data_IF_231803146587
#
_entry.id   IF_231803146587
#
_cell.length_a   1.000
_cell.length_b   1.000
_cell.length_c   1.000
_cell.angle_alpha   90.00
_cell.angle_beta   90.00
_cell.angle_gamma   90.00
#
_symmetry.space_group_name_H-M   'P 1'
#
loop_
_entity.id
_entity.type
_entity.pdbx_description
1 polymer ?
#
# COMPACT_ATOMS: atom_id res chain seq x y z
N UNK A 1 28.92 -21.19 3.49
CA UNK A 1 29.96 -20.72 3.52
C UNK A 1 30.17 -20.09 5.05
N UNK A 2 31.20 -20.92 5.57
CA UNK A 2 31.06 -20.57 7.33
C UNK A 2 31.84 -19.05 7.40
N UNK A 3 31.28 -18.70 8.38
CA UNK A 3 31.33 -17.16 9.09
C UNK A 3 32.73 -17.36 10.21
N UNK A 4 33.77 -17.63 9.71
CA UNK A 4 34.87 -17.45 10.15
C UNK A 4 34.94 -16.09 10.63
N UNK A 5 35.49 -16.58 11.93
CA UNK A 5 35.93 -15.23 13.39
C UNK A 5 35.84 -14.16 13.16
N UNK A 6 34.33 -14.11 13.53
CA UNK A 6 34.13 -12.32 13.13
C UNK A 6 34.27 -11.36 14.50
N UNK A 7 35.37 -11.14 14.97
CA UNK A 7 35.38 -9.58 15.83
C UNK A 7 34.45 -8.59 15.86
N UNK A 8 33.72 -8.58 17.15
CA UNK A 8 32.98 -8.01 17.01
C UNK A 8 33.31 -6.73 18.51
N UNK A 9 33.28 -5.77 18.49
CA UNK A 9 33.80 -4.74 19.29
C UNK A 9 33.26 -3.59 19.40
N UNK A 10 32.30 -3.17 20.39
CA UNK A 10 32.33 -1.99 20.97
C UNK A 10 33.29 -0.43 21.89
N UNK A 11 33.25 -0.27 20.38
CA UNK A 11 34.19 1.20 20.77
C UNK A 11 33.54 2.49 21.85
N UNK A 12 33.93 3.03 22.64
CA UNK A 12 33.28 4.49 22.92
C UNK A 12 33.87 5.77 21.84
N UNK A 13 33.62 6.63 21.48
CA UNK A 13 34.14 7.35 20.20
C UNK A 13 34.92 8.33 21.03
N UNK A 14 35.60 8.79 20.97
CA UNK A 14 36.71 9.80 21.77
C UNK A 14 35.81 11.37 21.06
N UNK A 15 35.26 11.66 19.91
CA UNK A 15 34.99 12.65 19.69
C UNK A 15 33.40 13.42 20.42
N UNK A 16 32.86 12.60 20.67
CA UNK A 16 30.93 12.56 20.88
C UNK A 16 31.11 11.57 21.97
N UNK A 17 29.56 11.99 22.61
CA UNK A 17 29.36 10.98 23.65
C UNK A 17 28.53 9.96 23.09
N UNK A 18 28.86 9.33 22.22
CA UNK A 18 28.50 8.27 21.80
C UNK A 18 29.42 6.54 21.47
N UNK A 19 28.65 5.41 21.13
CA UNK A 19 29.48 4.23 20.79
C UNK A 19 29.25 3.65 19.28
N UNK A 20 30.39 3.19 18.79
CA UNK A 20 30.21 2.56 17.55
C UNK A 20 30.42 0.51 17.48
N UNK A 21 29.54 0.07 17.15
CA UNK A 21 29.97 -1.09 16.76
C UNK A 21 30.75 -1.80 15.87
N UNK A 22 32.13 -2.05 16.24
CA UNK A 22 32.85 -2.28 14.86
C UNK A 22 32.93 -3.88 14.43
N UNK A 23 31.97 -4.68 13.79
CA UNK A 23 32.46 -5.95 12.88
C UNK A 23 33.32 -6.05 12.15
N UNK A 24 34.38 -6.86 12.45
CA UNK A 24 35.35 -7.27 11.60
C UNK A 24 34.84 -8.46 11.28
N UNK A 25 34.63 -8.24 9.98
CA UNK A 25 33.86 -9.90 9.53
C UNK A 25 34.43 -10.09 7.58
N UNK A 26 35.61 -10.66 7.51
CA UNK A 26 35.56 -10.55 6.09
C UNK A 26 34.76 -12.00 5.31
N UNK A 27 33.86 -12.31 5.70
CA UNK A 27 32.70 -13.53 5.68
C UNK A 27 31.71 -12.61 5.32
N UNK A 28 31.14 -11.99 6.14
CA UNK A 28 29.96 -10.94 5.77
C UNK A 28 30.46 -9.90 4.84
N UNK A 29 31.48 -9.12 5.27
CA UNK A 29 31.78 -8.45 3.63
C UNK A 29 31.61 -9.11 2.23
N UNK A 30 32.07 -10.17 2.56
CA UNK A 30 32.03 -10.96 0.88
C UNK A 30 31.17 -11.30 0.76
N UNK A 31 30.39 -11.85 1.80
CA UNK A 31 28.75 -11.67 1.14
C UNK A 31 27.86 -10.91 1.00
N UNK A 32 27.94 -9.79 1.50
CA UNK A 32 27.42 -8.80 1.33
C UNK A 32 27.25 -8.04 0.14
N UNK A 33 28.65 -8.30 -0.23
CA UNK A 33 28.91 -8.04 -2.06
C UNK A 33 28.63 -9.19 -2.89
N UNK A 34 28.53 -10.24 -2.49
CA UNK A 34 27.83 -11.37 -3.45
C UNK A 34 26.57 -11.46 -3.65
N UNK A 35 25.83 -10.64 -2.89
CA UNK A 35 24.36 -10.01 -2.74
C UNK A 35 24.00 -8.81 -3.03
N UNK A 36 25.03 -8.33 -3.10
CA UNK A 36 24.55 -6.61 -3.79
C UNK A 36 23.82 -5.83 -3.08
N UNK A 37 24.41 -6.04 -1.32
CA UNK A 37 24.04 -5.21 -0.60
C UNK A 37 25.10 -3.83 -0.06
N UNK A 38 25.44 -3.36 -0.80
CA UNK A 38 26.67 -2.98 -0.83
C UNK A 38 26.39 -1.42 -1.55
N UNK A 39 26.48 -0.23 -0.58
CA UNK A 39 25.56 0.93 -1.03
C UNK A 39 26.55 1.45 -2.41
N UNK A 40 27.63 1.14 -2.54
CA UNK A 40 28.23 1.77 -3.70
C UNK A 40 28.00 0.57 -5.30
N UNK A 41 26.72 -0.43 -5.14
CA UNK A 41 26.41 -0.93 -6.15
C UNK A 41 25.17 -0.72 -6.47
N UNK A 42 24.11 0.13 -5.59
CA UNK A 42 22.96 0.22 -5.85
C UNK A 42 22.63 1.86 -5.18
N UNK A 43 22.09 2.57 -6.28
CA UNK A 43 21.21 3.85 -5.60
C UNK A 43 20.39 4.04 -5.10
N UNK A 44 19.61 2.47 -4.83
CA UNK A 44 18.20 2.76 -3.92
C UNK A 44 18.33 1.46 -3.69
N UNK A 45 17.14 0.66 -3.30
CA UNK A 45 16.95 -0.17 -1.58
C UNK A 45 17.43 -1.33 -2.71
N UNK A 46 18.54 -2.53 -2.66
CA UNK A 46 19.12 -3.61 -3.00
C UNK A 46 18.03 -4.42 -3.44
N UNK A 47 18.55 -5.09 -4.76
CA UNK A 47 17.53 -6.21 -5.51
C UNK A 47 16.84 -7.28 -4.47
N UNK A 48 17.68 -7.81 -3.74
CA UNK A 48 17.86 -9.30 -2.48
C UNK A 48 16.56 -8.46 -1.77
N UNK A 49 16.72 -7.36 -1.39
CA UNK A 49 15.57 -6.81 -0.58
C UNK A 49 14.21 -6.77 -0.96
N UNK A 50 14.35 -6.23 -2.21
CA UNK A 50 13.19 -5.75 -2.98
C UNK A 50 12.25 -6.81 -3.70
N UNK A 51 13.31 -8.17 -3.75
CA UNK A 51 12.29 -9.16 -4.34
C UNK A 51 12.44 -10.08 -2.92
N UNK A 52 12.87 -9.77 -1.83
CA UNK A 52 12.76 -10.82 -0.60
C UNK A 52 11.34 -10.98 0.09
N UNK A 53 10.98 -12.37 1.09
CA UNK A 53 10.15 -12.74 1.17
C UNK A 53 9.88 -11.42 2.60
N UNK A 54 8.54 -10.76 2.49
CA UNK A 54 7.87 -10.26 3.79
C UNK A 54 8.96 -9.64 5.10
N UNK A 55 9.38 -11.03 5.90
CA UNK A 55 9.67 -11.30 6.85
C UNK A 55 10.78 -9.94 6.51
N UNK A 56 11.84 -10.03 5.31
CA UNK A 56 13.07 -9.82 5.36
C UNK A 56 13.05 -7.99 5.08
N UNK A 57 11.93 -8.02 4.29
CA UNK A 57 11.63 -6.29 4.09
C UNK A 57 11.47 -5.26 5.27
N UNK A 58 10.86 -5.99 6.20
CA UNK A 58 10.01 -5.76 7.42
C UNK A 58 11.43 -6.02 8.49
N UNK A 59 12.27 -6.65 8.53
CA UNK A 59 13.66 -6.52 9.36
C UNK A 59 14.52 -5.38 8.40
N UNK A 60 14.39 -5.70 7.37
CA UNK A 60 15.53 -4.31 6.42
C UNK A 60 14.61 -3.26 7.24
N UNK A 61 13.50 -2.67 7.18
CA UNK A 61 12.62 -1.35 8.06
C UNK A 61 13.03 -1.26 9.25
N UNK A 62 13.28 -2.48 9.96
CA UNK A 62 13.55 -2.63 11.26
C UNK A 62 14.81 -2.04 11.56
N UNK A 63 15.50 -2.42 10.77
CA UNK A 63 17.04 -1.84 11.01
C UNK A 63 17.64 -1.01 10.71
N UNK A 64 16.85 0.17 9.27
CA UNK A 64 16.96 1.42 9.41
C UNK A 64 16.49 2.23 10.46
N UNK A 65 14.91 1.43 10.69
CA UNK A 65 14.94 2.69 12.00
C UNK A 65 15.48 2.58 12.89
N UNK A 66 16.05 1.39 13.52
CA UNK A 66 16.92 1.26 14.62
C UNK A 66 18.25 1.92 14.04
N UNK A 67 18.50 2.10 13.02
CA UNK A 67 20.09 3.00 12.67
C UNK A 67 19.37 4.70 12.65
N UNK A 68 19.04 4.75 11.75
CA UNK A 68 18.36 6.15 11.65
C UNK A 68 17.42 6.99 11.63
N UNK A 69 16.09 6.17 12.18
CA UNK A 69 14.70 6.03 12.59
C UNK A 69 14.71 7.17 13.99
N UNK A 70 13.62 7.56 13.88
CA UNK A 70 13.13 8.53 15.52
C UNK A 70 12.04 7.82 15.67
N UNK A 71 11.84 7.86 17.39
CA UNK A 71 10.26 7.74 17.09
C UNK A 71 9.69 9.35 17.64
N UNK A 72 8.88 9.64 16.85
CA UNK A 72 8.27 10.81 17.43
C UNK A 72 7.06 10.47 18.56
N UNK A 73 7.51 10.64 19.81
CA UNK A 73 6.27 10.55 20.86
C UNK A 73 4.99 11.18 20.66
N UNK A 74 5.31 12.30 19.86
CA UNK A 74 3.96 13.19 19.71
C UNK A 74 2.88 12.61 18.38
N UNK A 75 3.08 12.43 17.50
CA UNK A 75 2.84 11.28 16.29
C UNK A 75 2.57 10.19 16.45
N UNK A 76 3.19 9.49 17.63
CA UNK A 76 3.50 8.14 17.99
C UNK A 76 3.58 7.31 16.58
N UNK A 77 4.45 7.76 16.15
CA UNK A 77 5.10 7.35 14.43
C UNK A 77 6.74 7.39 14.36
N UNK A 78 7.41 6.66 13.62
CA UNK A 78 8.35 6.71 13.16
C UNK A 78 8.97 7.25 12.23
N UNK A 79 9.76 7.92 11.97
CA UNK A 79 10.47 9.77 10.84
C UNK A 79 11.67 8.87 10.97
N UNK A 80 11.79 8.77 9.35
CA UNK A 80 13.43 9.01 9.40
C UNK A 80 13.85 9.92 8.02
N UNK A 81 14.61 10.79 7.63
CA UNK A 81 15.00 11.62 6.66
C UNK A 81 16.36 10.96 6.23
N UNK A 82 15.88 10.77 4.55
CA UNK A 82 17.18 10.41 3.63
C UNK A 82 17.04 11.77 2.61
N UNK A 83 18.53 11.93 1.61
CA UNK A 83 18.79 12.75 0.82
C UNK A 83 18.69 12.10 -0.54
N UNK A 84 18.55 10.85 -0.37
CA UNK A 84 18.21 10.09 -2.07
C UNK A 84 17.09 9.63 -2.33
N UNK A 85 16.70 10.45 -3.46
CA UNK A 85 15.24 10.56 -4.05
C UNK A 85 15.06 8.80 -4.49
N UNK A 86 15.79 8.40 -4.95
CA UNK A 86 15.18 6.82 -5.64
C UNK A 86 14.98 6.19 -4.42
N UNK A 87 16.47 6.17 -3.64
CA UNK A 87 16.23 5.18 -2.11
C UNK A 87 14.76 5.59 -1.50
N UNK A 88 14.40 6.58 -1.10
CA UNK A 88 13.21 6.91 -0.36
C UNK A 88 11.93 6.36 -1.56
N UNK A 89 11.97 6.25 -2.66
CA UNK A 89 10.82 5.94 -3.60
C UNK A 89 11.05 4.36 -3.50
N UNK A 90 12.23 3.53 -3.52
CA UNK A 90 11.70 2.41 -3.51
C UNK A 90 11.60 1.81 -1.98
N UNK A 91 12.29 2.20 -0.89
CA UNK A 91 12.02 2.20 0.32
C UNK A 91 10.57 2.24 0.47
N UNK A 92 9.60 3.37 0.06
CA UNK A 92 8.50 3.46 0.20
C UNK A 92 7.50 2.14 -0.53
N UNK A 93 8.17 1.79 -2.03
CA UNK A 93 7.06 0.76 -1.90
C UNK A 93 7.65 -0.30 -1.19
N UNK A 94 8.52 -0.76 -0.97
CA UNK A 94 8.85 -2.30 -0.41
C UNK A 94 8.06 -1.87 0.78
N UNK A 95 8.26 -0.68 1.46
CA UNK A 95 7.60 -0.53 2.90
C UNK A 95 6.05 -1.22 2.43
N UNK A 96 5.16 -0.28 1.82
CA UNK A 96 4.13 -0.46 1.30
C UNK A 96 3.60 -2.12 0.88
N UNK A 97 4.28 -2.40 0.38
CA UNK A 97 3.86 -3.99 -0.60
C UNK A 97 4.11 -5.13 0.88
N UNK A 98 4.45 -4.77 2.13
CA UNK A 98 4.61 -5.11 3.22
C UNK A 98 3.61 -5.26 4.23
N UNK A 99 2.62 -3.62 3.63
CA UNK A 99 1.59 -3.23 4.51
C UNK A 99 2.07 -1.97 5.84
N UNK A 100 2.95 -1.51 5.34
CA UNK A 100 3.72 -0.29 6.26
C UNK A 100 3.76 1.02 5.42
N UNK A 101 2.62 1.71 5.59
CA UNK A 101 2.42 2.61 5.43
C UNK A 101 3.14 4.14 4.97
N UNK A 102 4.26 4.14 4.65
CA UNK A 102 5.37 4.96 4.65
C UNK A 102 4.94 6.27 4.20
N UNK A 103 4.39 7.30 4.16
CA UNK A 103 4.86 8.87 3.95
C UNK A 103 5.69 9.39 3.22
N UNK A 104 6.45 9.54 2.61
CA UNK A 104 7.27 10.56 1.62
C UNK A 104 6.80 12.39 1.06
N UNK A 105 7.61 12.56 1.76
CA UNK A 105 7.74 14.28 1.71
C UNK A 105 9.15 15.26 1.27
N UNK A 106 9.24 15.91 0.24
CA UNK A 106 10.06 16.28 0.47
C UNK A 106 10.35 17.66 1.24
N UNK A 107 10.95 17.77 1.92
CA UNK A 107 11.49 19.26 2.61
C UNK A 107 11.93 20.42 1.84
N UNK A 108 10.68 21.19 1.40
CA UNK A 108 11.24 22.33 0.67
C UNK A 108 11.94 23.58 1.08
N UNK A 109 11.53 23.39 2.80
CA UNK A 109 11.50 24.92 3.31
C UNK A 109 12.37 24.94 4.54
N UNK A 110 13.51 24.32 4.71
CA UNK A 110 14.44 24.23 5.35
C UNK A 110 15.63 25.46 4.89
N UNK A 111 15.51 26.04 5.54
CA UNK A 111 17.26 26.74 5.17
C UNK A 111 18.15 25.16 5.70
N UNK A 112 18.60 25.09 4.48
CA UNK A 112 19.34 23.74 4.41
C UNK A 112 20.99 24.26 5.16
N UNK A 113 21.43 23.86 6.31
CA UNK A 113 22.44 24.41 6.65
C UNK A 113 23.67 23.30 5.62
N UNK A 114 23.16 22.12 5.03
CA UNK A 114 23.63 20.96 4.56
C UNK A 114 23.68 21.50 2.94
N UNK A 115 24.44 21.43 1.97
CA UNK A 115 24.81 21.32 0.71
C UNK A 115 23.87 20.54 0.12
N UNK A 116 23.28 19.64 0.10
CA UNK A 116 22.23 18.97 -0.62
C UNK A 116 20.99 19.71 -0.46
N UNK A 117 20.65 19.47 -1.54
CA UNK A 117 19.12 20.41 -1.70
C UNK A 117 17.87 20.02 -1.73
N UNK A 118 17.44 18.67 -1.42
CA UNK A 118 16.60 18.50 -0.86
C UNK A 118 16.85 16.95 0.12
N UNK A 119 15.87 17.20 0.90
CA UNK A 119 16.07 16.27 1.89
C UNK A 119 14.71 15.52 1.60
N UNK A 120 14.21 14.28 2.13
CA UNK A 120 12.76 13.29 2.11
C UNK A 120 12.82 13.03 3.85
N UNK A 121 11.64 13.46 4.00
CA UNK A 121 10.71 12.86 4.94
C UNK A 121 9.90 11.93 5.23
N UNK A 122 10.29 10.73 5.42
CA UNK A 122 9.58 9.34 5.75
C UNK A 122 9.17 9.39 6.69
N UNK A 123 7.99 9.14 6.75
CA UNK A 123 7.04 9.00 7.94
C UNK A 123 6.27 7.44 8.22
N UNK A 124 6.03 6.88 8.70
CA UNK A 124 5.44 5.81 8.97
C UNK A 124 3.69 6.36 9.32
N UNK A 125 2.99 5.80 8.19
CA UNK A 125 1.55 6.32 8.50
C UNK A 125 0.59 5.40 8.84
N UNK A 126 -0.23 6.03 9.69
CA UNK A 126 -1.03 5.28 10.05
C UNK A 126 -1.98 4.11 9.71
N UNK A 127 -1.90 4.45 8.14
CA UNK A 127 -2.65 3.72 7.54
C UNK A 127 -2.04 1.94 7.24
N UNK A 128 -0.53 1.50 8.05
CA UNK A 128 -0.04 0.04 8.18
C UNK A 128 -0.82 -0.48 8.82
N UNK A 129 -0.82 -1.95 8.27
CA UNK A 129 -1.50 -3.25 8.82
C UNK A 129 -1.30 -3.58 10.08
N UNK A 130 -2.07 -3.78 11.62
CA UNK A 130 -1.41 -4.31 12.12
C UNK A 130 -0.82 -5.47 12.31
N UNK A 131 -0.60 -6.55 11.62
CA UNK A 131 0.47 -7.30 11.43
C UNK A 131 1.50 -7.20 11.08
N UNK A 132 1.98 -5.96 10.29
CA UNK A 132 3.01 -5.59 9.87
C UNK A 132 3.95 -4.76 10.74
N UNK A 133 3.22 -4.07 11.60
CA UNK A 133 3.32 -2.94 12.61
C UNK A 133 3.59 -3.62 13.88
N UNK A 134 3.34 -4.86 14.47
CA UNK A 134 3.52 -5.86 14.87
C UNK A 134 4.69 -6.71 14.50
N UNK A 135 5.12 -7.34 13.28
CA UNK A 135 6.34 -7.91 13.03
C UNK A 135 7.27 -6.58 13.13
N UNK A 136 7.31 -5.16 12.97
CA UNK A 136 8.08 -4.52 13.03
C UNK A 136 8.57 -4.22 14.45
N UNK A 137 7.76 -4.34 14.98
CA UNK A 137 8.08 -4.25 16.62
C UNK A 137 8.74 -5.17 17.17
N UNK A 138 8.08 -6.43 17.30
CA UNK A 138 9.08 -7.53 17.54
C UNK A 138 10.77 -7.64 16.99
N UNK A 139 11.03 -6.55 15.71
CA UNK A 139 12.39 -6.81 15.08
C UNK A 139 12.94 -5.56 15.20
N UNK A 140 12.33 -4.55 15.91
CA UNK A 140 12.93 -3.12 16.04
C UNK A 140 13.43 -3.14 17.41
N UNK A 141 14.65 -2.98 17.69
CA UNK A 141 15.16 -2.57 19.35
C UNK A 141 14.29 -1.30 19.73
N UNK A 142 14.50 -0.16 19.21
CA UNK A 142 13.68 1.37 19.32
C UNK A 142 12.44 1.03 19.69
N UNK A 143 11.37 0.00 19.10
CA UNK A 143 9.79 0.25 19.31
C UNK A 143 9.84 -0.41 19.79
N UNK A 144 10.04 -1.54 20.43
CA UNK A 144 10.43 -2.82 21.81
C UNK A 144 9.38 -1.94 22.98
N UNK A 145 9.39 -0.57 23.14
CA UNK A 145 8.64 0.55 24.71
C UNK A 145 8.01 1.37 24.14
N UNK A 146 7.28 1.16 22.28
CA UNK A 146 7.15 2.56 21.72
C UNK A 146 6.14 1.97 20.73
N UNK A 147 4.43 2.30 21.66
CA UNK A 147 3.00 1.58 20.39
C UNK A 147 2.84 2.72 19.26
N UNK A 148 3.42 2.36 17.82
CA UNK A 148 2.92 3.35 16.86
C UNK A 148 1.46 2.72 16.85
N UNK A 149 1.07 4.31 16.02
CA UNK A 149 -0.54 4.42 16.10
C UNK A 149 -0.81 3.75 14.64
N UNK A 150 -1.76 2.38 14.88
CA UNK A 150 -2.32 2.60 13.87
C UNK A 150 -4.09 2.43 13.25
N UNK A 151 -4.40 2.84 12.30
CA UNK A 151 -5.97 3.07 11.87
C UNK A 151 -6.31 1.90 10.65
N UNK A 152 -7.18 1.01 11.01
CA UNK A 152 -7.41 0.34 10.04
C UNK A 152 -8.47 1.16 8.79
N UNK A 153 -7.43 1.95 8.02
CA UNK A 153 -8.29 2.43 6.82
C UNK A 153 -8.25 1.83 5.86
N UNK A 154 -9.01 1.38 4.79
CA UNK A 154 -8.72 0.68 3.98
C UNK A 154 -8.31 1.52 2.82
N UNK A 155 -7.91 3.11 2.81
CA UNK A 155 -7.35 3.44 1.40
C UNK A 155 -6.65 4.34 2.32
N UNK A 156 -5.08 4.30 1.35
CA UNK A 156 -3.69 5.46 2.24
C UNK A 156 -3.70 6.51 0.84
N UNK A 157 -4.35 6.20 -0.09
CA UNK A 157 -3.99 6.73 -1.31
C UNK A 157 -5.03 7.80 -1.49
N UNK A 158 -5.08 9.06 -2.39
CA UNK A 158 -5.82 10.07 -2.86
C UNK A 158 -5.33 10.21 -3.83
N UNK A 159 -6.68 10.35 -4.56
CA UNK A 159 -6.55 10.89 -6.16
C UNK A 159 -6.43 12.51 -6.12
N UNK A 160 -5.16 13.26 -6.36
CA UNK A 160 -4.83 14.57 -6.25
C UNK A 160 -5.85 15.32 -7.36
N UNK A 161 -5.80 14.77 -8.87
CA UNK A 161 -6.23 15.05 -9.90
C UNK A 161 -6.33 14.15 -10.94
N UNK A 162 -7.54 14.26 -11.94
CA UNK A 162 -7.40 13.82 -13.03
C UNK A 162 -7.25 14.77 -14.32
N UNK A 163 -5.78 14.42 -15.71
CA UNK A 163 -5.85 15.13 -16.76
C UNK A 163 -6.24 14.53 -17.81
N UNK A 164 -7.04 14.79 -18.63
CA UNK A 164 -7.02 14.09 -19.87
C UNK A 164 -5.83 14.42 -20.85
N UNK A 165 -5.36 13.26 -21.07
CA UNK A 165 -4.14 13.19 -22.06
C UNK A 165 -4.47 13.12 -23.72
N UNK A 166 -5.60 13.09 -24.00
CA UNK A 166 -5.99 12.64 -25.44
C UNK A 166 -5.91 11.22 -25.66
N UNK A 167 -6.01 10.68 -27.19
CA UNK A 167 -6.22 9.59 -27.86
C UNK A 167 -4.53 9.16 -27.61
N UNK A 168 -4.49 8.03 -26.76
CA UNK A 168 -3.02 7.24 -27.19
C UNK A 168 -2.97 6.05 -26.87
N UNK A 169 -2.05 5.22 -27.03
CA UNK A 169 -1.94 3.43 -26.99
C UNK A 169 -2.03 3.55 -25.50
N UNK A 170 -2.19 2.25 -25.24
CA UNK A 170 -2.60 2.03 -24.15
C UNK A 170 -1.97 0.20 -24.05
N UNK A 171 -1.59 0.11 -22.30
CA UNK A 171 -1.83 -1.48 -22.90
C UNK A 171 -2.73 -2.24 -21.40
N UNK A 172 -2.92 -3.61 -21.51
CA UNK A 172 -3.87 -3.65 -20.77
C UNK A 172 -3.23 -5.06 -19.76
N UNK A 173 -3.20 -5.60 -18.21
CA UNK A 173 -2.55 -6.60 -18.21
C UNK A 173 -3.80 -7.44 -17.95
N UNK A 174 -4.45 -8.54 -17.69
CA UNK A 174 -5.73 -9.29 -17.46
C UNK A 174 -4.79 -10.21 -16.56
N UNK A 175 -4.99 -10.32 -15.16
CA UNK A 175 -4.69 -11.41 -14.02
C UNK A 175 -6.21 -12.12 -13.60
N UNK A 176 -6.29 -13.48 -13.40
CA UNK A 176 -7.04 -14.55 -13.94
C UNK A 176 -7.81 -14.11 -12.00
N UNK A 177 -6.95 -13.90 -11.09
CA UNK A 177 -8.25 -14.39 -9.83
C UNK A 177 -8.15 -12.60 -9.87
N UNK A 178 -9.53 -12.26 -8.96
CA UNK A 178 -9.78 -11.21 -8.08
C UNK A 178 -9.92 -9.76 -9.28
N UNK A 179 -9.54 -10.22 -10.70
CA UNK A 179 -9.45 -9.12 -11.57
C UNK A 179 -8.47 -7.59 -11.20
N UNK A 180 -8.03 -7.68 -9.59
CA UNK A 180 -7.04 -6.66 -8.77
C UNK A 180 -5.16 -7.23 -9.02
N UNK A 181 -4.63 -5.94 -9.30
CA UNK A 181 -3.42 -6.09 -8.98
C UNK A 181 -2.08 -4.86 -8.76
N UNK A 182 -1.43 -4.85 -7.80
CA UNK A 182 -0.63 -4.03 -7.28
C UNK A 182 0.10 -3.34 -8.31
N UNK A 183 -0.22 -2.16 -8.99
CA UNK A 183 0.33 -1.47 -9.44
C UNK A 183 1.98 -1.10 -8.97
N UNK A 184 2.99 -0.20 -9.72
CA UNK A 184 4.06 0.43 -9.76
C UNK A 184 3.44 1.94 -8.61
N UNK A 185 3.91 2.13 -7.45
CA UNK A 185 3.65 2.81 -6.70
C UNK A 185 2.43 2.35 -5.33
N UNK A 186 2.17 1.24 -4.97
CA UNK A 186 1.42 0.51 -4.35
C UNK A 186 -0.31 0.75 -4.54
N UNK A 187 -0.57 1.74 -5.63
CA UNK A 187 -1.75 1.52 -5.62
C UNK A 187 -2.58 0.00 -5.92
N UNK A 188 -4.02 0.34 -5.79
CA UNK A 188 -4.23 -1.01 -6.47
C UNK A 188 -5.71 -0.68 -7.85
N UNK A 189 -4.78 -1.48 -9.23
CA UNK A 189 -5.53 -1.40 -10.24
C UNK A 189 -6.28 -2.25 -10.38
N UNK A 190 -7.32 -2.58 -11.28
CA UNK A 190 -7.79 -3.65 -11.66
C UNK A 190 -7.89 -3.72 -13.11
N UNK A 191 -8.01 -5.06 -13.20
CA UNK A 191 -8.10 -5.17 -14.97
C UNK A 191 -9.14 -4.46 -15.81
N UNK A 192 -9.19 -3.82 -17.03
CA UNK A 192 -9.65 -2.77 -17.56
C UNK A 192 -9.19 -1.26 -17.13
N UNK A 193 -8.34 -0.94 -16.40
CA UNK A 193 -7.37 0.26 -16.54
C UNK A 193 -6.33 -0.56 -17.19
N UNK A 194 -6.57 0.31 -18.79
CA UNK A 194 -5.76 0.36 -19.87
C UNK A 194 -4.47 1.03 -19.24
N UNK A 195 -3.17 0.81 -18.85
CA UNK A 195 -1.98 1.92 -19.25
C UNK A 195 -1.63 3.49 -20.14
N UNK A 196 -1.60 3.78 -19.78
CA UNK A 196 -1.01 5.08 -21.00
C UNK A 196 0.24 5.07 -20.87
N UNK A 197 1.04 5.09 -21.75
CA UNK A 197 2.20 4.54 -21.90
C UNK A 197 2.07 6.01 -21.54
N UNK A 198 3.89 6.16 -20.72
CA UNK A 198 4.50 6.96 -20.29
C UNK A 198 4.45 7.82 -21.85
N UNK A 199 4.60 9.71 -21.91
CA UNK A 199 4.98 9.99 -22.71
C UNK A 199 6.24 11.08 -22.52
N UNK A 200 7.50 11.81 -23.63
CA UNK A 200 8.08 12.81 -22.95
C UNK A 200 7.93 13.61 -22.20
N UNK A 201 6.46 14.11 -22.27
CA UNK A 201 5.49 15.41 -21.94
C UNK A 201 5.27 14.74 -20.43
N UNK A 202 4.98 13.67 -20.22
CA UNK A 202 3.65 13.53 -19.11
C UNK A 202 5.04 12.20 -17.64
N UNK A 203 6.44 11.88 -18.35
CA UNK A 203 6.85 10.60 -17.78
C UNK A 203 5.82 10.00 -17.70
N UNK A 204 6.65 8.44 -16.90
CA UNK A 204 5.76 7.09 -16.26
C UNK A 204 4.51 7.31 -15.57
N UNK A 205 3.24 6.88 -15.89
CA UNK A 205 1.91 7.23 -15.11
C UNK A 205 2.02 5.74 -14.36
N UNK A 206 1.57 6.14 -12.90
CA UNK A 206 1.39 4.83 -12.31
C UNK A 206 -0.12 4.13 -12.27
N UNK A 207 -0.06 3.11 -12.62
CA UNK A 207 -1.53 2.24 -12.71
C UNK A 207 -2.60 3.02 -11.55
N UNK A 208 -4.22 2.45 -12.07
CA UNK A 208 -5.49 3.03 -11.56
C UNK A 208 -5.37 3.46 -10.04
N UNK A 209 -6.39 3.68 -9.91
CA UNK A 209 -7.30 3.63 -8.48
C UNK A 209 -8.31 4.16 -8.17
N UNK A 210 -8.88 2.83 -7.92
CA UNK A 210 -10.42 2.82 -7.93
C UNK A 210 -11.24 3.17 -6.36
N UNK A 211 -11.83 3.81 -6.06
CA UNK A 211 -13.07 3.99 -4.66
C UNK A 211 -13.74 3.08 -5.02
N UNK A 212 -14.30 2.25 -3.81
CA UNK A 212 -14.85 1.20 -3.67
C UNK A 212 -16.50 2.27 -4.09
N UNK A 213 -17.20 1.96 -4.49
CA UNK A 213 -18.56 2.52 -5.10
C UNK A 213 -19.48 2.20 -3.63
N UNK A 214 -19.69 1.52 -3.29
CA UNK A 214 -20.00 1.09 -2.25
C UNK A 214 -19.80 0.03 -1.12
N UNK A 215 -20.45 -0.10 0.26
CA UNK A 215 -20.09 -1.52 0.79
C UNK A 215 -20.56 -2.55 -0.15
N UNK A 216 -22.02 -2.20 -0.86
CA UNK A 216 -22.31 -3.09 -1.57
C UNK A 216 -22.83 -2.80 -2.90
N UNK A 217 -22.63 -3.20 -3.52
CA UNK A 217 -22.82 -2.43 -5.63
C UNK A 217 -23.85 -3.47 -5.57
N UNK A 218 -25.08 -2.67 -5.95
CA UNK A 218 -26.71 -3.39 -6.55
C UNK A 218 -26.28 -3.05 -7.78
N UNK A 219 -25.83 -3.32 -8.83
CA UNK A 219 -25.93 -3.47 -10.00
C UNK A 219 -27.47 -3.76 -10.31
N UNK A 220 -28.42 -2.71 -11.22
CA UNK A 220 -29.68 -2.93 -11.81
C UNK A 220 -29.60 -3.45 -13.09
N UNK A 221 -29.01 -4.53 -13.59
CA UNK A 221 -28.87 -4.76 -15.08
C UNK A 221 -30.30 -5.12 -15.43
N UNK A 222 -30.50 -4.23 -16.73
CA UNK A 222 -31.44 -4.39 -17.47
C UNK A 222 -31.42 -4.92 -18.15
N UNK A 223 -31.88 -6.50 -18.98
CA UNK A 223 -32.45 -6.91 -20.00
C UNK A 223 -33.27 -6.50 -20.54
N UNK A 224 -33.29 -6.39 -22.26
CA UNK A 224 -34.23 -6.80 -22.92
C UNK A 224 -34.93 -7.99 -23.22
N UNK A 225 -36.27 -7.77 -23.20
CA UNK A 225 -37.33 -9.48 -23.27
C UNK A 225 -36.25 -10.41 -24.27
N UNK A 226 -35.83 -10.00 -25.56
CA UNK A 226 -34.83 -11.09 -26.25
C UNK A 226 -33.52 -11.18 -25.89
N UNK A 227 -33.02 -10.93 -24.85
CA UNK A 227 -31.97 -11.39 -24.39
C UNK A 227 -31.48 -12.66 -24.32
N UNK A 228 -30.41 -13.06 -24.49
CA UNK A 228 -30.35 -14.98 -23.98
C UNK A 228 -30.12 -15.05 -22.86
N UNK A 229 -29.72 -14.12 -22.22
CA UNK A 229 -29.08 -14.03 -20.65
C UNK A 229 -30.58 -14.40 -19.94
N UNK A 230 -31.13 -13.66 -20.32
CA UNK A 230 -32.96 -13.43 -19.08
C UNK A 230 -33.42 -15.31 -18.71
N UNK A 231 -33.74 -16.02 -20.19
CA UNK A 231 -33.75 -17.68 -19.58
C UNK A 231 -32.75 -18.13 -18.59
N UNK A 232 -32.18 -17.88 -18.89
CA UNK A 232 -30.62 -18.67 -18.16
C UNK A 232 -30.76 -17.86 -16.57
N UNK A 233 -30.86 -16.41 -16.63
CA UNK A 233 -31.22 -16.06 -15.12
C UNK A 233 -32.63 -16.29 -14.49
N UNK A 234 -33.45 -16.75 -15.33
CA UNK A 234 -34.55 -17.48 -14.84
C UNK A 234 -34.49 -18.59 -14.24
N UNK A 235 -33.88 -19.37 -14.98
CA UNK A 235 -33.88 -21.03 -14.09
C UNK A 235 -32.66 -20.89 -13.14
N UNK A 236 -32.00 -19.99 -13.15
CA UNK A 236 -30.82 -19.76 -11.85
C UNK A 236 -31.50 -18.95 -10.59
N UNK A 237 -32.78 -18.95 -10.58
CA UNK A 237 -33.71 -18.26 -9.73
C UNK A 237 -33.32 -16.43 -9.31
N UNK A 238 -33.02 -16.21 -10.18
CA UNK A 238 -32.55 -14.84 -9.69
C UNK A 238 -33.54 -13.93 -10.00
N UNK A 239 -33.71 -12.92 -9.10
CA UNK A 239 -34.74 -11.84 -8.83
C UNK A 239 -34.66 -10.52 -10.00
N UNK A 240 -35.60 -11.03 -10.96
CA UNK A 240 -35.41 -9.96 -12.34
C UNK A 240 -36.74 -9.16 -12.09
N UNK A 241 -36.74 -7.95 -12.28
CA UNK A 241 -37.74 -6.83 -12.36
C UNK A 241 -37.95 -6.66 -13.86
N UNK A 242 -38.37 -7.68 -14.57
CA UNK A 242 -38.86 -7.39 -16.28
C UNK A 242 -39.78 -5.98 -15.93
N UNK A 243 -39.39 -5.04 -16.57
CA UNK A 243 -40.20 -4.16 -17.39
C UNK A 243 -41.13 -4.58 -17.79
N UNK A 244 -42.37 -4.98 -18.15
CA UNK A 244 -43.41 -5.26 -18.82
C UNK A 244 -44.26 -3.83 -18.67
N UNK A 245 -44.72 -3.11 -19.98
CA UNK A 245 -45.36 -1.96 -19.77
C UNK A 245 -46.54 -2.51 -19.58
N UNK A 246 -47.48 -2.26 -18.20
CA UNK A 246 -48.56 -2.48 -18.01
C UNK A 246 -49.35 -1.43 -17.99
N UNK A 247 -50.16 -0.92 -18.66
CA UNK A 247 -51.78 -0.56 -18.26
C UNK A 247 -52.48 -1.47 -18.02
N UNK A 248 -52.85 -1.05 -16.64
CA UNK A 248 -54.10 -1.86 -16.11
C UNK A 248 -53.05 -3.17 -15.14
N UNK A 249 -53.10 -2.37 -13.90
CA UNK A 249 -53.92 -3.12 -12.62
C UNK A 249 -54.54 -1.93 -11.76
N UNK A 250 -55.67 -1.04 -12.07
CA UNK A 250 -55.68 -0.33 -10.97
C UNK A 250 -57.37 -1.42 -10.67
N UNK A 251 -57.69 -1.31 -9.64
CA UNK A 251 -58.83 -2.09 -8.82
C UNK A 251 -58.40 -3.53 -8.40
N UNK A 252 -57.70 -3.83 -7.03
CA UNK A 252 -58.04 -4.06 -6.05
C UNK A 252 -57.03 -4.22 -4.85
N UNK A 253 -57.15 -2.81 -3.87
CA UNK A 253 -57.26 -3.04 -2.78
C UNK A 253 -57.15 -1.72 -1.84
N UNK A 254 -57.82 -1.11 -2.15
CA UNK A 254 -58.22 0.21 -1.51
C UNK A 254 -58.79 -0.10 -0.24
N UNK A 255 -58.40 0.56 1.26
CA UNK A 255 -58.64 0.04 2.71
C UNK A 255 -58.56 -1.06 3.17
N UNK A 256 -57.63 -0.72 4.25
CA UNK A 256 -58.21 -0.06 5.54
C UNK A 256 -56.75 0.21 6.46
N UNK A 257 -56.80 1.64 6.71
CA UNK A 257 -56.61 2.05 8.19
C UNK A 257 -55.93 1.32 9.19
N UNK A 258 -54.45 2.64 9.78
CA UNK A 258 -54.26 2.22 10.93
C UNK A 258 -53.60 1.04 11.52
N UNK A 259 -52.42 0.98 11.50
CA UNK A 259 -51.53 1.51 13.19
C UNK A 259 -49.88 0.97 13.17
N UNK A 260 -49.09 1.99 13.88
CA UNK A 260 -48.54 1.96 14.60
C UNK A 260 -47.19 0.04 14.42
N UNK A 261 -45.77 0.03 14.71
CA UNK A 261 -44.99 -0.34 15.13
C UNK A 261 -45.08 -1.81 15.66
N UNK A 262 -43.76 -2.22 13.93
CA UNK A 262 -42.59 -3.78 14.71
C UNK A 262 -42.08 -3.65 13.08
N UNK A 263 -40.49 -3.23 13.15
CA UNK A 263 -39.33 -4.13 13.80
C UNK A 263 -39.27 -5.73 13.36
N UNK A 264 -38.51 -6.03 12.71
CA UNK A 264 -38.22 -7.09 12.70
C UNK A 264 -36.93 -7.16 11.68
N UNK A 265 -35.71 -7.06 12.93
CA UNK A 265 -34.95 -7.72 11.58
C UNK A 265 -34.38 -8.86 12.24
N UNK A 266 -34.02 -9.96 10.97
CA UNK A 266 -33.33 -11.20 11.57
C UNK A 266 -32.70 -11.67 9.78
N UNK A 267 -31.43 -11.68 9.63
CA UNK A 267 -30.67 -12.58 8.87
C UNK A 267 -29.52 -13.13 9.70
N UNK A 268 -29.46 -13.96 10.28
CA UNK A 268 -28.25 -14.58 10.81
C UNK A 268 -27.93 -15.51 9.84
N UNK A 269 -26.65 -15.24 9.92
CA UNK A 269 -25.93 -16.56 8.74
C UNK A 269 -25.69 -17.68 9.33
N UNK A 270 -26.61 -18.80 8.00
CA UNK A 270 -26.14 -20.35 8.14
C UNK A 270 -25.88 -20.26 6.35
#
# INVERSE_FOLDING_TARGET
MSLGDSCAEVKKLSDRKAFALEVGSAGLWRWMLANDLMKDVSVGVPRAIRHGAAEHVIAFVAGLTDSDGCYNKRARSVIFTQSDDAFTKDFQQIAWAVGLAFGRSPNTKGQNLQKHKCIYLCTLGAHSTPEAVEALWRLSNKLKHHPVRTWNRAYAVRVDGVQSVGANMTADISVPDGNEYVAYGCATSHNTASKVFGTNEHGEVAEGIHKPLAKYIFNRIRFTVHDPLVEKLRVANTRLNLIRTIRQVCLSFCLSRMSTSLLIVMAILK
#
